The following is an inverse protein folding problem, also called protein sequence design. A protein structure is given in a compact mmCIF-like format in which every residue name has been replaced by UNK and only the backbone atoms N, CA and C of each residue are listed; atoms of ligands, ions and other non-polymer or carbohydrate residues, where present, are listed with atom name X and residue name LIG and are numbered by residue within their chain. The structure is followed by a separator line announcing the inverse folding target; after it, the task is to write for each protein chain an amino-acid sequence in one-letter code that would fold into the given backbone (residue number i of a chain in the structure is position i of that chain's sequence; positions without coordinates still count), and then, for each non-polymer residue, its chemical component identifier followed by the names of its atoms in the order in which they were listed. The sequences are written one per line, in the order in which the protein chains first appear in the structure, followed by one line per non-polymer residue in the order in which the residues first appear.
data_IF_747526926368
#
_entry.id   IF_747526926368
#
_cell.length_a   1.000
_cell.length_b   1.000
_cell.length_c   1.000
_cell.angle_alpha   90.00
_cell.angle_beta   90.00
_cell.angle_gamma   90.00
#
_symmetry.space_group_name_H-M   'P 1'
#
loop_
_entity.id
_entity.type
_entity.pdbx_description
1 polymer ?
#
# COMPACT_ATOMS: atom_id res chain seq x y z
N UNK A 1 19.07 9.90 21.21
CA UNK A 1 18.47 8.27 21.05
C UNK A 1 17.67 8.51 19.86
N UNK A 2 18.77 7.55 19.00
CA UNK A 2 18.26 7.49 17.28
C UNK A 2 18.14 5.81 17.61
N UNK A 3 16.95 5.64 16.47
CA UNK A 3 16.12 4.42 15.79
C UNK A 3 16.32 5.15 14.25
N UNK A 4 17.44 4.17 14.06
CA UNK A 4 17.64 4.34 12.54
C UNK A 4 17.20 3.02 11.12
N UNK A 5 17.26 3.60 10.03
CA UNK A 5 16.67 2.99 8.84
C UNK A 5 18.03 2.78 8.15
N UNK A 6 18.39 1.85 7.62
CA UNK A 6 19.33 1.64 6.60
C UNK A 6 18.92 0.95 5.46
N UNK A 7 19.45 2.03 4.50
CA UNK A 7 18.98 1.30 2.64
C UNK A 7 20.40 1.17 1.95
N UNK A 8 20.16 -0.02 1.61
CA UNK A 8 21.38 -0.35 0.50
C UNK A 8 20.42 -0.09 -0.66
N UNK A 9 21.15 1.19 -0.71
CA UNK A 9 20.57 1.53 -2.30
C UNK A 9 20.83 1.42 -3.87
N UNK A 10 21.66 0.84 -3.78
CA UNK A 10 22.08 -0.12 -5.30
C UNK A 10 21.32 -1.56 -5.57
N UNK A 11 21.46 -2.27 -4.26
CA UNK A 11 20.85 -3.20 -3.60
C UNK A 11 18.93 -2.95 -4.09
N UNK A 12 18.64 -1.77 -3.35
CA UNK A 12 17.47 -1.52 -3.39
C UNK A 12 16.50 -1.20 -4.71
N UNK A 13 17.34 -0.37 -5.42
CA UNK A 13 17.26 0.30 -6.91
C UNK A 13 17.36 -1.03 -7.98
N UNK A 14 18.09 -1.76 -7.87
CA UNK A 14 18.39 -2.97 -8.46
C UNK A 14 17.19 -4.12 -8.49
N UNK A 15 16.54 -3.97 -6.93
CA UNK A 15 15.00 -4.07 -7.15
C UNK A 15 13.68 -3.48 -7.74
N UNK A 16 13.95 -2.21 -8.02
CA UNK A 16 12.63 -1.62 -8.24
C UNK A 16 13.12 -1.62 -9.72
N UNK A 17 14.30 -1.76 -10.71
CA UNK A 17 14.52 -1.84 -11.88
C UNK A 17 14.11 -3.30 -12.06
N UNK A 18 14.23 -4.14 -11.89
CA UNK A 18 13.51 -5.42 -11.75
C UNK A 18 11.91 -5.93 -12.04
N UNK A 19 11.50 -5.04 -11.09
CA UNK A 19 9.88 -5.17 -10.37
C UNK A 19 9.31 -4.43 -12.17
N UNK A 20 9.83 -3.11 -12.30
CA UNK A 20 9.43 -2.25 -13.67
C UNK A 20 9.84 -3.31 -14.68
N UNK A 21 10.85 -3.94 -15.27
CA UNK A 21 11.03 -4.42 -16.06
C UNK A 21 10.13 -5.84 -16.21
N UNK A 22 9.78 -6.55 -14.96
CA UNK A 22 9.23 -7.76 -15.31
C UNK A 22 7.38 -7.10 -15.50
N UNK A 23 6.65 -6.55 -15.16
CA UNK A 23 5.97 -5.67 -15.23
C UNK A 23 5.68 -5.24 -16.69
N UNK A 24 6.62 -4.65 -17.38
CA UNK A 24 6.71 -4.11 -18.58
C UNK A 24 6.43 -5.59 -19.97
N UNK A 25 7.45 -6.32 -19.24
CA UNK A 25 7.50 -7.79 -20.04
C UNK A 25 6.32 -8.43 -19.96
N UNK A 26 5.18 -7.90 -18.65
CA UNK A 26 4.14 -8.75 -18.68
C UNK A 26 3.19 -8.02 -19.55
N UNK A 27 3.43 -6.58 -19.99
CA UNK A 27 2.60 -5.29 -20.77
C UNK A 27 1.49 -4.61 -20.39
N UNK A 28 2.45 -4.23 -18.76
CA UNK A 28 1.87 -3.23 -17.96
C UNK A 28 2.89 -2.22 -18.40
N UNK A 29 2.78 -1.14 -17.30
CA UNK A 29 3.31 0.02 -16.68
C UNK A 29 2.87 -0.02 -15.12
N UNK A 30 4.40 0.22 -14.32
CA UNK A 30 4.25 0.68 -12.92
C UNK A 30 3.46 1.82 -12.61
N UNK A 31 2.53 1.78 -11.83
CA UNK A 31 1.89 3.13 -10.90
C UNK A 31 2.48 3.03 -9.65
N UNK A 32 4.03 3.40 -9.57
CA UNK A 32 4.33 3.32 -7.66
C UNK A 32 3.34 3.99 -6.50
N UNK A 33 2.18 3.08 -5.54
CA UNK A 33 1.94 3.32 -4.61
C UNK A 33 2.50 4.05 -3.38
N UNK A 34 2.53 5.38 -3.37
CA UNK A 34 3.58 6.08 -2.42
C UNK A 34 2.35 6.43 -0.93
N UNK A 35 2.10 6.16 0.25
CA UNK A 35 1.08 6.36 0.93
C UNK A 35 1.67 5.92 2.62
N UNK A 36 0.24 6.24 3.06
CA UNK A 36 0.84 6.34 4.40
C UNK A 36 2.05 6.59 5.24
N UNK A 37 3.12 6.15 5.72
CA UNK A 37 4.67 6.64 6.00
C UNK A 37 5.68 6.37 4.79
N UNK A 38 4.97 6.36 3.72
CA UNK A 38 5.75 6.22 2.87
C UNK A 38 6.32 4.81 2.60
N UNK A 39 6.00 3.70 3.24
CA UNK A 39 6.53 2.39 3.58
C UNK A 39 7.76 2.65 4.36
N UNK A 40 7.43 3.08 5.76
CA UNK A 40 8.70 3.16 6.20
C UNK A 40 10.29 4.47 5.32
N UNK A 41 9.73 4.51 4.28
CA UNK A 41 10.95 5.20 3.88
C UNK A 41 10.64 6.85 3.68
N UNK A 42 9.11 7.27 3.91
CA UNK A 42 9.09 8.44 3.77
C UNK A 42 8.14 8.60 2.11
N UNK A 43 6.84 9.51 2.24
CA UNK A 43 6.53 9.87 0.81
C UNK A 43 7.26 10.57 0.03
N UNK A 44 7.77 11.32 0.46
CA UNK A 44 8.87 12.47 -0.33
C UNK A 44 9.96 11.86 -1.24
N UNK A 45 10.54 10.85 -0.37
CA UNK A 45 11.45 10.27 -0.54
C UNK A 45 11.07 8.85 -1.80
N UNK A 46 9.93 8.43 -1.94
CA UNK A 46 9.06 7.36 -2.43
C UNK A 46 8.53 8.23 -4.42
N UNK A 47 8.11 9.38 -3.63
CA UNK A 47 7.67 10.62 -4.90
C UNK A 47 8.99 10.80 -5.56
N UNK A 48 10.25 11.28 -4.90
CA UNK A 48 11.44 11.53 -5.90
C UNK A 48 11.88 10.20 -6.75
N UNK A 49 12.21 9.32 -5.80
CA UNK A 49 12.62 7.58 -6.74
C UNK A 49 11.61 7.66 -7.86
N UNK A 50 10.34 8.06 -7.56
CA UNK A 50 9.05 7.71 -8.57
C UNK A 50 9.68 8.90 -9.63
N UNK A 51 10.07 9.71 -9.85
CA UNK A 51 10.53 10.55 -11.05
C UNK A 51 12.09 10.05 -11.40
N UNK A 52 12.99 9.21 -10.61
CA UNK A 52 14.06 8.72 -10.93
C UNK A 52 13.61 7.61 -11.79
N UNK A 53 12.49 6.54 -11.58
CA UNK A 53 12.22 5.58 -12.37
C UNK A 53 11.60 5.96 -13.82
N UNK A 54 11.24 7.48 -13.86
CA UNK A 54 10.58 7.82 -15.14
C UNK A 54 9.44 8.04 -15.77
N UNK A 55 8.55 7.48 -14.47
CA UNK A 55 7.05 6.99 -14.37
C UNK A 55 6.18 8.03 -14.40
N UNK A 56 5.12 8.35 -15.09
CA UNK A 56 3.93 9.35 -15.26
C UNK A 56 3.00 9.44 -14.45
N UNK A 57 3.10 8.72 -13.49
CA UNK A 57 1.75 8.65 -12.53
C UNK A 57 2.46 7.91 -11.12
N UNK A 58 1.66 8.46 -10.08
CA UNK A 58 2.43 7.91 -8.48
C UNK A 58 0.35 7.49 -8.25
N UNK A 59 0.62 6.74 -7.04
CA UNK A 59 -0.65 6.52 -6.70
C UNK A 59 -0.77 6.68 -5.08
N UNK A 60 -1.30 7.83 -4.37
CA UNK A 60 -1.19 8.25 -3.23
C UNK A 60 -2.72 7.30 -2.58
N UNK A 61 -2.66 7.06 -0.99
CA UNK A 61 -3.55 6.58 -0.15
C UNK A 61 -4.62 7.42 -0.14
N UNK A 62 -4.86 8.52 0.02
CA UNK A 62 -5.90 9.91 0.90
C UNK A 62 -5.44 11.19 -0.53
N UNK A 63 -6.33 11.70 -0.31
CA UNK A 63 -6.42 13.24 -0.92
C UNK A 63 -5.39 14.45 0.40
N UNK A 64 -5.00 13.88 1.58
CA UNK A 64 -4.25 14.58 2.98
C UNK A 64 -2.56 14.32 2.50
N UNK A 65 -2.35 13.20 1.55
CA UNK A 65 -1.15 12.91 1.24
C UNK A 65 -0.69 13.43 -0.30
N UNK A 66 -1.78 14.18 -0.89
CA UNK A 66 -1.22 14.21 -2.32
C UNK A 66 -0.43 15.24 -2.24
N UNK A 67 -0.57 16.70 -1.46
CA UNK A 67 0.32 17.75 -1.49
C UNK A 67 1.65 17.74 -1.19
N UNK A 68 1.96 16.72 -0.36
CA UNK A 68 3.45 16.09 -0.14
C UNK A 68 3.75 15.15 -0.79
N UNK A 69 2.83 14.41 -1.81
CA UNK A 69 3.62 13.26 -2.42
C UNK A 69 4.44 14.30 -4.10
N UNK A 70 3.26 15.26 -4.41
CA UNK A 70 3.23 16.34 -5.72
C UNK A 70 4.15 17.19 -5.68
N UNK A 71 4.71 17.46 -4.15
CA UNK A 71 5.86 18.31 -4.24
C UNK A 71 7.34 18.05 -4.60
N UNK A 72 7.48 16.32 -4.60
CA UNK A 72 8.65 15.73 -4.96
C UNK A 72 8.37 14.89 -6.34
N UNK A 73 7.14 15.08 -7.09
CA UNK A 73 6.69 14.37 -8.00
C UNK A 73 6.42 15.46 -8.99
N UNK A 74 6.54 15.37 -10.12
CA UNK A 74 6.31 16.11 -11.77
C UNK A 74 5.18 15.67 -12.03
N UNK A 75 4.60 14.68 -12.25
CA UNK A 75 3.94 13.79 -13.06
C UNK A 75 2.77 13.66 -12.06
N UNK A 76 1.68 12.81 -12.43
CA UNK A 76 0.17 12.70 -12.35
C UNK A 76 0.13 12.07 -10.79
N UNK A 77 -0.46 12.85 -10.23
CA UNK A 77 -1.08 12.24 -8.79
C UNK A 77 -2.26 11.16 -8.94
N UNK A 78 -2.63 10.17 -8.58
CA UNK A 78 -3.70 8.94 -8.45
C UNK A 78 -4.75 9.06 -7.04
N UNK A 79 -5.16 9.74 -6.75
CA UNK A 79 -5.87 9.46 -4.99
C UNK A 79 -6.64 7.77 -5.14
N UNK A 80 -5.83 6.59 -4.27
CA UNK A 80 -7.12 5.96 -4.06
C UNK A 80 -8.04 5.73 -3.33
N UNK A 81 -8.56 6.42 -2.24
CA UNK A 81 -9.49 6.70 -1.64
C UNK A 81 -10.52 7.06 -2.33
N UNK A 82 -11.93 6.82 -2.79
CA UNK A 82 -12.53 6.96 -3.19
C UNK A 82 -13.29 8.62 -2.70
N UNK A 83 -13.05 9.42 -3.93
CA UNK A 83 -14.01 10.87 -3.17
C UNK A 83 -15.45 10.43 -2.71
N UNK A 84 -15.96 10.61 -1.29
CA UNK A 84 -16.87 11.05 -1.27
C UNK A 84 -17.49 12.29 -0.64
N UNK A 85 -18.45 13.03 -1.02
CA UNK A 85 -18.50 14.38 -0.91
C UNK A 85 -19.42 14.42 0.82
N UNK A 86 -19.39 13.19 1.34
CA UNK A 86 -19.77 13.27 3.09
C UNK A 86 -19.15 13.45 3.50
N UNK A 87 -17.77 13.16 3.25
CA UNK A 87 -16.53 13.32 4.14
C UNK A 87 -16.42 14.93 3.66
N UNK A 88 -16.80 15.80 4.67
CA UNK A 88 -16.93 17.03 4.49
C UNK A 88 -15.49 17.60 4.93
N UNK A 89 -14.09 17.19 5.50
CA UNK A 89 -12.57 17.23 6.19
C UNK A 89 -12.08 16.77 4.76
N UNK A 90 -12.16 15.74 3.84
CA UNK A 90 -11.18 15.50 2.79
C UNK A 90 -12.15 15.86 1.58
N UNK A 91 -13.62 16.82 1.48
CA UNK A 91 -13.57 17.52 0.67
C UNK A 91 -13.28 18.88 0.60
N UNK A 92 -12.83 19.71 2.15
CA UNK A 92 -12.64 20.77 2.13
C UNK A 92 -10.80 20.65 1.57
N UNK A 93 -10.17 19.13 1.63
CA UNK A 93 -8.73 19.74 1.34
C UNK A 93 -9.39 19.11 -0.11
N UNK A 94 -9.85 18.63 -1.11
CA UNK A 94 -9.80 18.94 -2.49
C UNK A 94 -10.54 19.62 -2.94
N UNK A 95 -11.16 20.80 -2.55
CA UNK A 95 -11.91 22.49 -2.71
C UNK A 95 -10.36 22.80 -2.69
N UNK A 96 -9.45 23.22 -1.59
CA UNK A 96 -8.25 23.85 -1.48
C UNK A 96 -6.96 23.16 -3.08
N UNK A 97 -6.83 21.90 -3.37
CA UNK A 97 -6.01 21.25 -4.25
C UNK A 97 -6.61 21.51 -5.15
N UNK A 98 -7.90 21.70 -5.64
CA UNK A 98 -8.87 21.77 -6.60
C UNK A 98 -8.04 23.31 -7.77
N UNK A 99 -8.07 24.01 -6.24
CA UNK A 99 -8.22 25.42 -6.76
C UNK A 99 -6.44 26.02 -6.97
N UNK A 100 -5.74 25.19 -6.42
CA UNK A 100 -3.93 24.98 -6.49
C UNK A 100 -3.61 25.13 -8.32
N UNK A 101 -2.27 25.32 -8.05
CA UNK A 101 -1.45 24.90 -9.74
C UNK A 101 -1.46 23.07 -9.80
N UNK A 102 -1.87 22.26 -8.31
CA UNK A 102 -1.48 20.87 -8.12
C UNK A 102 -3.39 20.38 -9.14
N UNK A 103 -4.42 20.65 -8.95
CA UNK A 103 -5.35 20.42 -9.54
C UNK A 103 -5.47 19.83 -11.19
N UNK A 104 -4.94 20.29 -11.77
CA UNK A 104 -4.88 19.51 -13.04
C UNK A 104 -4.13 18.11 -13.31
N UNK A 105 -3.18 18.15 -12.08
CA UNK A 105 -2.58 16.97 -11.98
C UNK A 105 -3.33 15.81 -11.42
N UNK A 106 -4.34 16.01 -10.06
CA UNK A 106 -4.59 15.32 -9.75
C UNK A 106 -5.62 14.53 -10.26
N UNK A 107 -6.08 12.71 -10.10
CA UNK A 107 -6.93 12.15 -10.54
C UNK A 107 -7.85 11.41 -9.39
N UNK A 108 -9.13 11.93 -9.40
CA UNK A 108 -9.88 11.35 -8.38
C UNK A 108 -10.28 10.15 -8.31
N UNK A 109 -10.59 8.81 -7.63
CA UNK A 109 -10.90 7.71 -7.88
C UNK A 109 -12.84 7.99 -7.56
N UNK A 110 -13.65 7.58 -8.25
CA UNK A 110 -14.64 7.85 -8.37
C UNK A 110 -15.64 6.05 -7.97
N UNK A 111 -16.38 6.23 -6.78
CA UNK A 111 -16.90 4.74 -6.39
C UNK A 111 -18.57 4.94 -6.17
N UNK A 112 -18.68 5.93 -6.28
CA UNK A 112 -20.39 6.45 -5.64
C UNK A 112 -20.79 7.01 -6.67
N UNK A 113 -22.39 7.48 -6.68
CA UNK A 113 -23.03 8.21 -7.56
C UNK A 113 -22.77 9.38 -6.91
N UNK A 114 -22.79 9.95 -5.50
CA UNK A 114 -22.83 10.63 -5.20
C UNK A 114 -21.18 11.98 -5.07
N UNK A 115 -20.05 10.78 -5.01
CA UNK A 115 -19.01 11.26 -5.24
C UNK A 115 -18.91 11.73 -7.16
N UNK A 116 -19.03 11.12 -7.86
CA UNK A 116 -19.34 11.43 -9.34
C UNK A 116 -20.28 12.99 -9.58
N UNK A 117 -21.34 13.61 -8.69
CA UNK A 117 -22.28 14.43 -9.09
C UNK A 117 -21.03 15.11 -8.00
N UNK A 118 -20.38 15.73 -7.29
CA UNK A 118 -19.50 16.05 -6.33
C UNK A 118 -18.45 16.68 -7.28
N UNK A 119 -18.14 15.67 -8.22
CA UNK A 119 -17.08 15.95 -9.20
C UNK A 119 -17.50 16.95 -10.17
N UNK A 120 -18.62 16.68 -10.76
CA UNK A 120 -19.23 17.63 -12.01
C UNK A 120 -19.39 18.90 -10.96
N UNK A 121 -19.69 19.26 -10.04
CA UNK A 121 -20.15 20.16 -9.31
C UNK A 121 -18.79 21.20 -8.96
N UNK A 122 -17.45 20.39 -9.18
CA UNK A 122 -16.34 20.77 -8.82
C UNK A 122 -15.70 21.35 -9.66
N UNK A 123 -16.19 20.72 -11.33
CA UNK A 123 -15.52 20.77 -12.59
C UNK A 123 -16.54 22.21 -13.13
N UNK A 124 -17.46 22.20 -12.53
CA UNK A 124 -18.23 23.60 -12.97
C UNK A 124 -18.27 24.69 -11.93
N UNK A 125 -17.26 24.40 -10.56
CA UNK A 125 -16.62 26.02 -9.78
C UNK A 125 -15.45 26.05 -10.60
N UNK A 126 -14.41 25.34 -10.84
CA UNK A 126 -13.37 25.45 -11.31
C UNK A 126 -12.99 25.61 -12.39
N UNK A 127 -14.17 25.69 -13.82
CA UNK A 127 -14.28 26.18 -15.02
C UNK A 127 -13.20 25.25 -15.57
N UNK A 128 -13.53 23.87 -15.45
CA UNK A 128 -11.99 22.63 -15.77
C UNK A 128 -12.76 21.57 -15.66
N UNK A 129 -12.55 20.25 -16.28
CA UNK A 129 -13.05 19.36 -16.22
C UNK A 129 -12.09 18.60 -15.04
N UNK A 130 -12.90 17.77 -14.08
CA UNK A 130 -12.20 16.77 -13.23
C UNK A 130 -11.80 15.67 -13.53
N UNK A 131 -10.44 15.27 -13.40
CA UNK A 131 -9.72 13.98 -14.45
C UNK A 131 -10.14 13.15 -12.80
N UNK A 132 -10.44 12.10 -13.63
CA UNK A 132 -10.99 11.18 -12.68
C UNK A 132 -10.98 9.24 -12.95
N UNK A 133 -10.81 8.24 -12.20
CA UNK A 133 -11.09 7.14 -12.34
C UNK A 133 -12.15 6.36 -11.94
N UNK A 134 -12.98 5.13 -12.49
CA UNK A 134 -14.15 4.83 -12.03
C UNK A 134 -13.36 3.44 -11.32
N UNK A 135 -14.00 3.63 -10.11
CA UNK A 135 -13.65 1.92 -9.48
C UNK A 135 -14.70 1.21 -9.56
N UNK A 136 -14.69 0.00 -10.41
CA UNK A 136 -15.49 -1.15 -10.41
C UNK A 136 -14.76 -1.93 -8.78
N UNK A 137 -16.56 -2.41 -8.51
CA UNK A 137 -16.86 -3.52 -7.61
C UNK A 137 -16.49 -4.64 -7.74
N UNK A 138 -14.93 -4.90 -6.91
CA UNK A 138 -14.54 -6.78 -7.37
C UNK A 138 -15.22 -7.38 -6.36
N UNK A 139 -14.45 -8.53 -6.78
CA UNK A 139 -14.45 -9.63 -5.51
C UNK A 139 -14.15 -9.37 -4.06
N UNK A 140 -13.01 -8.12 -3.89
CA UNK A 140 -12.53 -7.40 -2.40
C UNK A 140 -13.82 -7.19 -1.71
N UNK A 141 -14.68 -6.61 -2.56
CA UNK A 141 -16.22 -5.74 -1.54
C UNK A 141 -15.68 -4.80 -0.81
N UNK A 142 -14.67 -3.77 -1.38
CA UNK A 142 -14.55 -2.96 -0.21
C UNK A 142 -14.79 -1.22 -0.58
N UNK A 143 -14.70 -1.10 -1.79
CA UNK A 143 -15.43 -0.06 -2.46
C UNK A 143 -15.42 -0.71 -4.12
N UNK A 144 -16.03 0.48 -4.92
CA UNK A 144 -16.41 0.61 -5.80
C UNK A 144 -18.16 0.41 -6.91
N UNK A 145 -18.50 0.40 -7.62
CA UNK A 145 -19.82 0.82 -8.48
C UNK A 145 -19.80 -0.38 -8.95
N UNK A 146 -21.02 -1.05 -8.92
CA UNK A 146 -21.53 -2.65 -9.61
C UNK A 146 -21.72 -1.78 -11.43
N UNK A 147 -21.75 -3.18 -12.08
CA UNK A 147 -21.90 -2.54 -13.66
C UNK A 147 -22.82 -1.58 -14.18
N UNK A 148 -23.97 -2.02 -13.18
CA UNK A 148 -25.39 -1.25 -13.66
C UNK A 148 -25.04 0.03 -13.49
N UNK A 149 -24.57 0.27 -12.42
CA UNK A 149 -24.55 1.63 -11.72
C UNK A 149 -23.28 2.44 -12.61
N UNK A 150 -21.98 1.73 -12.79
CA UNK A 150 -20.93 2.54 -14.14
C UNK A 150 -21.43 2.30 -15.01
N UNK A 151 -22.84 1.26 -16.15
CA UNK A 151 -23.32 1.66 -17.09
C UNK A 151 -24.03 2.80 -16.96
N UNK A 152 -24.85 3.03 -16.20
CA UNK A 152 -25.85 4.25 -15.62
C UNK A 152 -25.17 5.84 -15.83
N UNK A 153 -23.77 6.10 -14.73
CA UNK A 153 -22.98 6.96 -14.99
C UNK A 153 -22.23 7.37 -15.82
N UNK A 154 -21.96 6.52 -16.78
CA UNK A 154 -20.79 6.51 -18.41
C UNK A 154 -22.04 6.98 -19.26
N UNK A 155 -23.25 6.44 -18.97
CA UNK A 155 -24.57 6.77 -20.19
C UNK A 155 -24.96 8.35 -19.56
N UNK A 156 -24.47 9.18 -18.82
CA UNK A 156 -24.94 10.67 -18.66
C UNK A 156 -24.48 11.45 -19.54
N UNK A 157 -24.84 12.23 -20.60
CA UNK A 157 -24.33 13.59 -21.23
C UNK A 157 -23.67 14.38 -20.09
N UNK A 158 -23.97 14.77 -19.22
CA UNK A 158 -23.29 15.72 -18.60
C UNK A 158 -22.39 15.48 -18.24
N UNK A 159 -21.39 13.94 -17.92
CA UNK A 159 -20.50 13.71 -17.64
C UNK A 159 -18.78 14.34 -18.41
N UNK A 160 -19.55 13.99 -20.06
CA UNK A 160 -18.40 14.14 -20.75
C UNK A 160 -17.85 15.75 -21.03
N UNK A 161 -18.39 16.73 -20.49
CA UNK A 161 -17.91 18.02 -20.71
C UNK A 161 -17.53 18.25 -19.19
N UNK A 162 -17.43 17.32 -18.61
CA UNK A 162 -16.88 17.98 -16.91
C UNK A 162 -16.25 16.68 -15.88
N UNK A 163 -16.68 15.54 -16.70
CA UNK A 163 -15.14 14.38 -16.01
C UNK A 163 -14.29 14.49 -17.02
N UNK A 164 -12.93 14.49 -17.23
CA UNK A 164 -11.79 13.27 -17.78
C UNK A 164 -11.46 12.25 -17.70
N UNK A 165 -12.21 11.13 -18.33
CA UNK A 165 -12.21 9.78 -17.51
C UNK A 165 -10.24 9.36 -17.86
N UNK A 166 -9.99 8.98 -16.74
CA UNK A 166 -8.74 8.34 -16.79
C UNK A 166 -8.82 6.59 -17.19
N UNK A 167 -9.84 6.12 -17.05
CA UNK A 167 -10.01 4.74 -17.12
C UNK A 167 -10.54 3.88 -16.08
N UNK A 168 -10.36 2.78 -15.99
CA UNK A 168 -11.63 2.01 -14.98
C UNK A 168 -10.55 1.41 -13.68
N UNK A 169 -10.94 1.84 -12.40
CA UNK A 169 -10.15 1.30 -11.67
C UNK A 169 -10.57 -0.12 -10.77
N UNK A 170 -9.44 -1.03 -10.87
CA UNK A 170 -9.82 -2.03 -10.35
C UNK A 170 -9.08 -2.71 -9.10
N UNK A 171 -9.47 -2.85 -7.53
CA UNK A 171 -8.90 -3.24 -6.75
C UNK A 171 -8.77 -4.55 -6.29
N UNK A 172 -8.20 -5.59 -6.23
CA UNK A 172 -8.50 -6.95 -6.34
C UNK A 172 -8.09 -7.51 -4.79
N UNK A 173 -8.61 -8.69 -4.78
CA UNK A 173 -8.08 -9.52 -3.43
C UNK A 173 -6.72 -9.68 -3.53
N UNK A 174 -6.15 -10.00 -2.23
CA UNK A 174 -4.68 -10.65 -2.35
C UNK A 174 -4.58 -12.36 -2.15
N UNK A 175 -5.93 -13.14 -2.44
CA UNK A 175 -5.69 -13.88 -2.03
C UNK A 175 -6.64 -14.36 -3.23
N UNK A 176 -6.92 -15.60 -4.23
CA UNK A 176 -7.76 -16.09 -4.85
C UNK A 176 -9.06 -15.99 -4.40
N UNK A 177 -10.49 -16.18 -4.70
CA UNK A 177 -11.54 -15.81 -4.48
C UNK A 177 -11.79 -17.38 -4.75
N UNK A 178 -12.62 -18.09 -3.43
CA UNK A 178 -12.91 -19.34 -3.27
C UNK A 178 -13.90 -19.80 -4.02
N UNK A 179 -15.02 -19.01 -4.28
CA UNK A 179 -16.65 -18.96 -4.77
C UNK A 179 -16.53 -18.54 -6.32
N UNK A 180 -17.28 -18.95 -6.84
CA UNK A 180 -17.72 -18.45 -8.18
C UNK A 180 -18.38 -17.40 -8.16
N UNK A 181 -18.30 -16.23 -8.57
CA UNK A 181 -19.58 -15.19 -8.47
C UNK A 181 -20.87 -15.31 -9.15
N UNK A 182 -21.66 -15.66 -7.99
CA UNK A 182 -23.19 -16.14 -8.62
C UNK A 182 -23.75 -14.23 -8.67
N UNK A 183 -23.80 -14.16 -9.84
CA UNK A 183 -24.10 -12.59 -9.91
C UNK A 183 -23.96 -12.71 -11.68
N UNK A 184 -24.13 -11.35 -12.04
CA UNK A 184 -24.78 -10.64 -13.05
C UNK A 184 -23.65 -11.36 -14.38
N UNK A 185 -22.18 -11.57 -13.92
CA UNK A 185 -22.03 -12.52 -14.98
C UNK A 185 -21.81 -13.53 -15.71
N UNK A 186 -22.85 -13.95 -14.97
CA UNK A 186 -23.84 -14.94 -15.62
C UNK A 186 -24.48 -14.78 -17.18
N UNK A 187 -24.77 -13.60 -17.24
CA UNK A 187 -25.48 -12.85 -18.76
C UNK A 187 -24.36 -12.75 -19.48
N UNK A 188 -23.12 -12.67 -19.43
CA UNK A 188 -22.37 -12.72 -20.40
C UNK A 188 -21.90 -14.13 -21.05
N UNK A 189 -22.39 -15.34 -20.31
CA UNK A 189 -22.04 -16.65 -20.48
C UNK A 189 -22.55 -16.98 -22.15
N UNK A 190 -23.42 -16.41 -22.36
CA UNK A 190 -24.79 -16.77 -23.76
C UNK A 190 -24.47 -16.21 -24.49
N UNK A 191 -23.33 -15.29 -25.01
CA UNK A 191 -23.00 -15.14 -26.69
C UNK A 191 -21.54 -16.37 -26.82
N UNK A 192 -22.02 -17.77 -26.71
CA UNK A 192 -21.26 -18.29 -28.04
C UNK A 192 -20.30 -18.62 -28.55
N UNK A 193 -19.10 -17.71 -27.67
CA UNK A 193 -17.52 -18.31 -27.62
C UNK A 193 -17.28 -19.35 -26.70
N UNK A 194 -17.12 -20.30 -27.30
CA UNK A 194 -16.74 -21.52 -26.48
C UNK A 194 -15.51 -21.31 -25.95
N UNK A 195 -15.05 -20.06 -25.40
CA UNK A 195 -13.25 -20.23 -25.08
C UNK A 195 -13.94 -20.55 -23.84
N UNK A 196 -13.15 -21.48 -23.11
CA UNK A 196 -12.76 -21.54 -21.71
C UNK A 196 -11.85 -20.69 -21.86
N UNK A 197 -12.45 -19.15 -20.78
CA UNK A 197 -10.83 -18.52 -20.44
C UNK A 197 -10.10 -19.11 -19.48
N UNK A 198 -8.42 -19.27 -20.02
CA UNK A 198 -7.39 -20.40 -18.71
C UNK A 198 -6.98 -18.67 -18.11
N UNK A 199 -6.61 -19.33 -16.97
CA UNK A 199 -6.86 -18.01 -15.60
C UNK A 199 -7.01 -18.02 -14.54
N UNK A 200 -6.36 -17.29 -13.57
CA UNK A 200 -7.24 -17.00 -12.72
C UNK A 200 -8.16 -16.51 -12.38
N UNK A 201 -9.26 -16.73 -11.08
CA UNK A 201 -10.42 -16.37 -11.07
C UNK A 201 -10.12 -14.23 -11.12
N UNK A 202 -9.15 -13.55 -10.68
CA UNK A 202 -8.69 -12.50 -10.72
C UNK A 202 -8.29 -11.79 -11.83
N UNK A 203 -8.01 -12.96 -12.25
CA UNK A 203 -7.53 -12.62 -14.08
C UNK A 203 -8.81 -12.62 -14.59
N UNK A 204 -9.74 -13.36 -14.41
CA UNK A 204 -11.12 -13.21 -15.60
C UNK A 204 -11.75 -12.06 -14.71
N UNK A 205 -11.66 -12.21 -13.59
CA UNK A 205 -12.48 -11.04 -13.32
C UNK A 205 -11.97 -9.60 -14.21
N UNK A 206 -11.15 -8.93 -14.21
CA UNK A 206 -10.08 -8.22 -14.77
C UNK A 206 -10.77 -8.18 -16.24
N UNK A 207 -10.88 -9.19 -16.75
CA UNK A 207 -10.82 -9.46 -18.28
C UNK A 207 -12.36 -8.71 -18.46
N UNK A 208 -13.08 -9.76 -17.55
CA UNK A 208 -14.76 -8.71 -17.91
C UNK A 208 -14.83 -7.36 -17.74
N UNK A 209 -14.11 -6.74 -16.64
CA UNK A 209 -14.51 -5.69 -16.63
C UNK A 209 -13.92 -5.06 -17.43
N UNK A 210 -13.19 -5.04 -18.02
CA UNK A 210 -12.50 -4.59 -19.02
C UNK A 210 -13.17 -4.79 -20.03
N UNK A 211 -13.95 -5.48 -21.00
CA UNK A 211 -14.40 -5.68 -21.82
C UNK A 211 -15.91 -5.03 -21.51
N UNK A 212 -16.29 -5.01 -20.44
CA UNK A 212 -17.74 -4.08 -20.07
C UNK A 212 -17.51 -2.59 -20.43
N UNK A 213 -16.29 -2.37 -19.95
CA UNK A 213 -15.92 -0.83 -19.72
C UNK A 213 -15.42 -0.68 -20.96
N UNK A 214 -14.92 -0.93 -22.30
CA UNK A 214 -14.69 -0.73 -23.37
C UNK A 214 -15.54 -0.69 -23.95
N UNK A 215 -16.58 -1.62 -24.14
CA UNK A 215 -18.35 -1.38 -24.59
C UNK A 215 -18.80 -0.21 -24.24
N UNK A 216 -19.28 0.06 -22.61
CA UNK A 216 -19.89 1.30 -22.25
C UNK A 216 -18.77 2.70 -23.16
N UNK A 217 -17.22 2.84 -23.18
CA UNK A 217 -16.92 4.06 -23.52
C UNK A 217 -17.25 4.23 -24.93
N UNK A 218 -16.86 2.90 -25.70
CA UNK A 218 -17.28 3.42 -27.04
C UNK A 218 -18.69 3.34 -27.16
N UNK A 219 -19.58 3.17 -26.86
CA UNK A 219 -20.90 3.40 -27.18
C UNK A 219 -21.51 4.75 -26.60
N UNK A 220 -21.41 4.63 -25.58
CA UNK A 220 -21.46 6.97 -25.04
C UNK A 220 -20.44 7.44 -24.78
N UNK A 221 -19.25 7.06 -25.09
CA UNK A 221 -17.79 8.37 -25.30
C UNK A 221 -18.01 8.19 -27.22
N UNK A 222 -17.57 7.43 -28.11
CA UNK A 222 -17.64 6.99 -28.77
C UNK A 222 -15.77 7.93 -29.40
N UNK A 223 -15.89 8.95 -30.41
CA UNK A 223 -15.07 9.53 -30.50
C UNK A 223 -14.87 10.51 -29.71
N UNK A 224 -15.83 11.15 -28.39
CA UNK A 224 -15.40 11.86 -27.60
C UNK A 224 -15.01 11.66 -26.24
N UNK A 225 -14.50 10.16 -26.24
CA UNK A 225 -13.42 9.45 -25.04
C UNK A 225 -12.19 10.07 -25.34
N UNK A 226 -11.80 10.72 -24.60
CA UNK A 226 -10.36 10.68 -24.31
C UNK A 226 -9.20 9.20 -24.29
N UNK A 227 -7.81 9.50 -24.76
CA UNK A 227 -7.46 8.14 -25.40
C UNK A 227 -7.11 7.61 -23.83
N UNK A 228 -6.72 8.16 -23.10
CA UNK A 228 -6.89 7.45 -22.08
C UNK A 228 -7.81 6.63 -21.29
N UNK A 229 -9.50 6.93 -21.55
CA UNK A 229 -10.42 6.18 -20.84
C UNK A 229 -10.45 4.64 -20.85
N UNK A 230 -9.96 4.04 -22.04
CA UNK A 230 -9.61 2.59 -22.12
C UNK A 230 -8.87 2.29 -20.98
N UNK A 231 -7.96 3.05 -20.63
CA UNK A 231 -7.12 2.40 -19.34
C UNK A 231 -7.56 1.94 -18.37
N UNK A 232 -6.78 0.84 -18.28
CA UNK A 232 -7.33 -0.45 -17.00
C UNK A 232 -6.45 -0.53 -15.67
N UNK A 233 -6.53 0.21 -14.62
CA UNK A 233 -5.90 0.42 -13.20
C UNK A 233 -5.81 -0.13 -12.21
N UNK A 234 -4.93 -1.70 -12.27
CA UNK A 234 -5.49 -2.93 -11.51
C UNK A 234 -4.01 -2.89 -10.34
N UNK A 235 -4.73 -3.84 -9.50
CA UNK A 235 -3.76 -3.94 -8.30
C UNK A 235 -3.60 -5.54 -7.96
N UNK A 236 -2.28 -5.95 -7.34
CA UNK A 236 -2.49 -7.41 -6.65
C UNK A 236 -2.42 -8.80 -8.25
N UNK A 237 -2.50 -8.02 -9.10
CA UNK A 237 -2.16 -9.39 -10.20
C UNK A 237 -0.44 -9.90 -10.14
N UNK A 238 -0.51 -10.80 -10.46
CA UNK A 238 1.49 -11.65 -10.33
C UNK A 238 1.16 -11.38 -11.73
N UNK A 239 2.55 -11.40 -12.74
CA UNK A 239 3.20 -11.41 -13.72
C UNK A 239 2.28 -12.03 -14.82
N UNK A 240 2.48 -13.08 -14.29
CA UNK A 240 1.34 -14.11 -15.06
C UNK A 240 0.37 -14.06 -15.15
N UNK A 241 -0.37 -13.07 -14.34
CA UNK A 241 -1.90 -12.71 -14.30
C UNK A 241 -1.76 -11.76 -15.14
N UNK A 242 -0.88 -10.33 -15.20
CA UNK A 242 -1.39 -9.69 -16.15
C UNK A 242 -0.86 -9.68 -17.19
N UNK A 243 0.11 -10.74 -17.81
CA UNK A 243 0.51 -11.25 -19.18
C UNK A 243 -1.13 -12.21 -19.65
N UNK A 244 -1.78 -12.60 -18.92
CA UNK A 244 -2.76 -13.12 -19.16
C UNK A 244 -4.00 -12.07 -19.36
N UNK A 245 -4.42 -11.09 -19.04
CA UNK A 245 -5.05 -9.80 -19.05
C UNK A 245 -4.87 -8.90 -20.28
N UNK A 246 -3.39 -9.23 -20.17
CA UNK A 246 -2.77 -8.64 -21.95
C UNK A 246 -3.59 -9.22 -23.25
N UNK A 247 -2.89 -10.65 -22.69
CA UNK A 247 -3.08 -11.25 -23.51
C UNK A 247 -4.87 -11.40 -24.18
N UNK A 248 -5.76 -11.28 -23.62
CA UNK A 248 -7.36 -11.54 -23.96
C UNK A 248 -7.44 -9.69 -23.99
N UNK A 249 -6.92 -8.83 -24.09
CA UNK A 249 -7.43 -7.24 -24.43
C UNK A 249 -5.81 -6.72 -24.67
N UNK A 250 -5.43 -7.03 -26.02
CA UNK A 250 -4.21 -6.29 -26.04
C UNK A 250 -4.06 -4.96 -26.41
N UNK A 251 -5.36 -3.91 -27.11
CA UNK A 251 -5.60 -2.93 -27.37
C UNK A 251 -5.98 -1.88 -26.35
N UNK A 252 -5.73 -2.65 -24.72
CA UNK A 252 -5.97 -1.91 -23.82
C UNK A 252 -5.11 -1.28 -23.00
N UNK A 253 -4.75 -0.31 -22.20
CA UNK A 253 -3.38 -0.18 -21.87
C UNK A 253 -3.72 -0.38 -20.59
N UNK A 254 -2.61 -1.40 -19.50
CA UNK A 254 -2.46 -1.53 -17.99
C UNK A 254 -1.84 -0.79 -16.97
N UNK A 255 -2.07 -0.27 -16.30
CA UNK A 255 -1.68 0.48 -15.20
C UNK A 255 -1.73 -0.34 -13.98
N UNK A 256 -0.14 -1.32 -13.46
CA UNK A 256 -0.49 -1.57 -12.01
C UNK A 256 -0.20 -0.84 -11.34
N UNK A 257 -0.84 -0.72 -10.32
CA UNK A 257 -0.60 0.09 -9.15
C UNK A 257 0.19 -0.85 -7.99
N UNK A 258 1.80 -0.96 -7.70
CA UNK A 258 2.83 -1.26 -7.07
C UNK A 258 3.13 -1.00 -5.57
N UNK A 259 2.90 -1.56 -4.55
CA UNK A 259 3.09 -0.92 -3.04
C UNK A 259 4.62 -1.53 -2.97
N UNK A 260 4.29 -2.60 -1.90
CA UNK A 260 4.59 -3.25 -1.14
C UNK A 260 5.82 -4.26 -2.02
N UNK A 261 5.36 -4.75 -3.23
CA UNK A 261 6.74 -5.50 -4.23
C UNK A 261 7.47 -4.66 -4.95
N UNK A 262 7.05 -3.58 -5.21
CA UNK A 262 7.98 -2.39 -5.65
C UNK A 262 8.75 -1.95 -4.24
N UNK A 263 8.56 -1.55 -3.46
CA UNK A 263 9.47 -0.56 -2.04
C UNK A 263 10.27 -2.04 -1.13
N UNK A 264 9.26 -2.89 -1.29
CA UNK A 264 10.12 -3.73 -0.43
C UNK A 264 10.28 -5.18 -1.07
N UNK A 265 10.20 -5.67 -1.94
CA UNK A 265 10.48 -6.98 -2.79
C UNK A 265 11.78 -7.08 -2.24
N UNK A 266 12.89 -6.69 -1.98
CA UNK A 266 14.41 -6.98 -1.25
C UNK A 266 14.77 -6.19 -0.18
N UNK A 267 13.93 -7.00 0.87
CA UNK A 267 13.85 -7.03 2.16
C UNK A 267 15.38 -7.10 2.94
N UNK A 268 16.02 -7.90 2.22
CA UNK A 268 17.83 -7.47 2.40
C UNK A 268 18.21 -6.08 2.48
N UNK A 269 17.80 -5.18 1.29
CA UNK A 269 18.25 -3.90 1.34
C UNK A 269 17.93 -2.61 2.19
N UNK A 270 16.94 -3.40 3.31
CA UNK A 270 16.92 -2.39 4.80
C UNK A 270 17.23 -2.91 5.65
N UNK A 271 17.28 -2.11 6.50
CA UNK A 271 17.58 -2.09 8.11
C UNK A 271 17.61 -1.93 8.55
N UNK A 272 16.73 -1.74 9.66
CA UNK A 272 16.06 -1.24 10.81
C UNK A 272 17.12 -1.24 11.74
N UNK A 273 17.50 -0.07 13.45
CA UNK A 273 18.34 -0.71 14.32
C UNK A 273 18.15 0.66 15.32
N UNK A 274 17.92 0.08 16.25
CA UNK A 274 18.71 0.30 17.93
C UNK A 274 19.57 0.79 18.51
N UNK A 275 19.56 2.00 18.76
CA UNK A 275 21.19 2.42 19.69
C UNK A 275 20.66 1.94 21.52
N UNK A 276 21.84 1.59 21.92
CA UNK A 276 22.46 1.11 23.04
C UNK A 276 21.92 2.56 23.77
N UNK A 277 21.16 2.47 24.98
CA UNK A 277 21.38 3.92 25.46
C UNK A 277 22.11 3.82 26.83
N UNK A 278 21.41 2.46 27.72
CA UNK A 278 22.22 2.48 29.08
C UNK A 278 22.08 1.26 29.41
N UNK A 279 22.79 0.23 30.04
CA UNK A 279 23.41 -0.90 30.81
C UNK A 279 23.00 -1.21 32.24
N UNK A 280 21.99 -1.85 32.53
CA UNK A 280 22.07 -2.16 33.87
C UNK A 280 22.11 -3.58 34.27
N UNK A 281 23.19 -3.59 35.45
CA UNK A 281 23.58 -4.67 35.73
C UNK A 281 23.12 -4.46 37.33
N UNK A 282 22.12 -5.02 37.13
CA UNK A 282 21.16 -4.72 38.29
C UNK A 282 20.30 -6.03 39.06
N UNK A 283 20.25 -6.81 40.23
CA UNK A 283 18.98 -7.62 40.64
C UNK A 283 18.02 -7.03 41.56
N UNK A 284 17.56 -5.55 41.32
CA UNK A 284 16.90 -4.98 41.76
C UNK A 284 15.80 -4.56 40.67
N UNK A 285 14.83 -4.74 40.77
CA UNK A 285 13.32 -4.35 39.75
C UNK A 285 13.45 -3.05 39.29
N UNK A 286 13.22 -3.33 37.91
CA UNK A 286 13.20 -2.76 36.77
C UNK A 286 11.79 -1.78 36.14
N UNK A 287 12.21 -1.00 35.66
CA UNK A 287 10.92 -0.34 34.66
C UNK A 287 9.29 0.00 35.32
N UNK A 288 8.54 0.58 34.41
CA UNK A 288 7.69 0.85 35.33
C UNK A 288 6.84 -0.03 35.99
N UNK A 289 6.69 -1.54 35.99
CA UNK A 289 6.02 -2.40 36.15
C UNK A 289 7.03 -3.25 37.47
N UNK A 290 7.95 -2.70 37.38
CA UNK A 290 8.73 -3.14 38.73
C UNK A 290 9.84 -4.70 38.83
N UNK A 291 9.57 -5.35 37.40
CA UNK A 291 10.00 -6.67 36.89
C UNK A 291 11.26 -7.03 37.19
N UNK A 292 12.06 -8.17 37.83
CA UNK A 292 13.03 -8.53 38.31
C UNK A 292 13.72 -9.27 37.13
N UNK A 293 15.20 -8.30 36.97
CA UNK A 293 15.71 -8.65 35.77
C UNK A 293 16.33 -10.18 35.83
N UNK A 294 16.73 -10.42 34.52
CA UNK A 294 17.50 -12.32 34.51
C UNK A 294 18.36 -12.23 36.00
N UNK A 295 18.59 -12.76 36.62
CA UNK A 295 19.76 -13.47 37.37
C UNK A 295 20.95 -13.44 36.81
N UNK A 296 21.68 -12.97 37.35
CA UNK A 296 23.09 -12.42 36.91
C UNK A 296 23.59 -12.68 35.47
N UNK A 297 22.12 -11.71 34.78
CA UNK A 297 22.49 -10.97 33.30
C UNK A 297 22.29 -9.40 33.93
N UNK A 298 21.51 -8.56 32.32
CA UNK A 298 21.79 -7.77 32.12
C UNK A 298 20.45 -6.79 31.56
N UNK A 299 19.98 -5.73 31.76
CA UNK A 299 19.03 -4.77 30.98
C UNK A 299 19.39 -3.84 30.18
N UNK A 300 19.36 -4.29 28.62
CA UNK A 300 19.77 -2.68 27.99
C UNK A 300 18.47 -1.94 28.16
N UNK A 301 18.70 -0.61 27.99
CA UNK A 301 17.76 0.49 27.31
C UNK A 301 17.91 0.59 26.06
N UNK A 302 17.46 0.49 24.90
CA UNK A 302 17.38 0.83 23.46
C UNK A 302 16.32 1.70 22.82
N UNK A 303 17.12 2.57 22.08
CA UNK A 303 16.14 3.24 21.47
C UNK A 303 15.18 2.38 20.26
N UNK A 304 14.19 3.15 20.05
CA UNK A 304 13.06 2.27 19.36
C UNK A 304 11.94 2.04 20.08
N UNK A 305 10.71 2.33 20.26
CA UNK A 305 9.52 2.11 20.76
C UNK A 305 8.34 2.02 19.99
N UNK A 306 7.48 2.22 20.74
CA UNK A 306 5.73 2.11 19.99
C UNK A 306 5.62 3.09 18.83
N UNK A 307 6.23 4.02 19.30
CA UNK A 307 6.41 5.33 18.66
C UNK A 307 7.22 4.74 17.00
N UNK A 308 7.72 4.15 17.13
CA UNK A 308 8.71 3.64 16.11
C UNK A 308 8.04 2.27 15.71
N UNK A 309 6.95 1.55 15.65
CA UNK A 309 6.59 1.16 15.19
C UNK A 309 7.36 -0.83 15.53
N UNK A 310 7.71 -0.06 17.10
CA UNK A 310 8.39 -1.83 17.60
C UNK A 310 7.30 -2.43 18.28
N UNK A 311 7.43 -3.84 17.69
CA UNK A 311 6.03 -4.48 18.49
C UNK A 311 4.71 -4.35 18.15
N UNK A 312 4.55 -3.31 17.36
CA UNK A 312 3.53 -3.29 16.41
C UNK A 312 3.08 -4.45 14.95
N UNK A 313 2.67 -5.52 15.91
CA UNK A 313 2.22 -6.20 14.73
C UNK A 313 0.71 -6.17 13.92
N UNK A 314 0.54 -6.10 12.58
CA UNK A 314 -0.76 -6.11 12.08
C UNK A 314 -1.82 -7.57 12.64
N UNK A 315 -2.77 -7.43 13.35
CA UNK A 315 -3.64 -8.80 13.17
C UNK A 315 -3.77 -9.90 11.43
N UNK A 316 -2.84 -10.77 12.57
CA UNK A 316 -2.84 -12.02 10.58
C UNK A 316 -3.73 -12.85 10.85
N UNK A 317 -5.13 -12.43 10.07
CA UNK A 317 -5.39 -14.20 10.00
C UNK A 317 -5.12 -15.38 10.16
N UNK A 318 -5.04 -15.99 11.20
CA UNK A 318 -4.60 -17.50 11.54
C UNK A 318 -5.09 -18.29 10.25
N UNK A 319 -5.12 -18.63 9.49
CA UNK A 319 -5.64 -19.71 8.53
C UNK A 319 -5.07 -20.96 8.30
N UNK A 320 -3.73 -21.61 9.20
CA UNK A 320 -3.02 -22.94 9.39
C UNK A 320 -3.29 -23.35 11.36
N UNK A 321 -3.29 -24.66 11.29
CA UNK A 321 -3.23 -25.06 12.29
C UNK A 321 -1.96 -24.50 12.96
N UNK A 322 -0.79 -24.88 12.53
CA UNK A 322 0.44 -24.56 12.95
C UNK A 322 0.71 -22.96 13.35
N UNK A 323 0.03 -21.67 12.76
CA UNK A 323 0.41 -20.31 12.57
C UNK A 323 -0.78 -20.60 14.20
N UNK A 324 -2.08 -20.91 14.09
CA UNK A 324 -3.01 -20.64 15.43
C UNK A 324 -2.08 -21.61 16.41
N UNK A 325 -1.40 -22.80 16.66
CA UNK A 325 -0.54 -22.86 17.52
C UNK A 325 0.64 -21.94 17.81
N UNK A 326 1.02 -21.18 16.91
CA UNK A 326 2.14 -20.53 17.97
C UNK A 326 1.47 -19.78 18.39
N UNK A 327 0.30 -18.79 17.17
CA UNK A 327 -0.53 -17.79 18.39
C UNK A 327 -0.30 -18.16 19.56
N UNK A 328 -0.80 -19.09 19.62
CA UNK A 328 -1.34 -19.45 21.28
C UNK A 328 -0.42 -19.52 22.02
N UNK A 329 0.70 -20.04 21.71
CA UNK A 329 2.29 -20.27 22.52
C UNK A 329 2.36 -19.17 22.86
N UNK A 330 2.68 -17.63 22.16
CA UNK A 330 2.96 -16.57 22.32
C UNK A 330 2.05 -15.83 23.31
N UNK A 331 0.86 -15.72 23.04
CA UNK A 331 -0.27 -15.41 24.15
C UNK A 331 -0.26 -16.09 25.57
N UNK A 332 0.30 -17.50 25.38
CA UNK A 332 0.71 -18.09 27.00
C UNK A 332 2.31 -17.50 27.44
N UNK A 333 3.12 -16.97 26.44
CA UNK A 333 4.31 -16.28 26.88
C UNK A 333 4.08 -14.92 27.35
N UNK A 334 2.93 -14.56 26.58
CA UNK A 334 3.11 -12.97 26.93
C UNK A 334 2.32 -12.92 28.41
N UNK A 335 1.38 -13.62 28.54
CA UNK A 335 0.28 -13.54 29.61
C UNK A 335 1.53 -14.28 31.11
N UNK A 336 2.46 -14.70 30.87
CA UNK A 336 3.45 -15.10 31.71
C UNK A 336 4.66 -13.85 31.95
N UNK A 337 4.11 -12.77 31.04
CA UNK A 337 5.09 -11.49 31.03
C UNK A 337 6.91 -11.61 30.20
N UNK A 338 6.81 -12.86 29.02
CA UNK A 338 7.60 -12.91 28.64
C UNK A 338 7.44 -12.73 27.02
N UNK A 339 7.39 -11.81 27.09
CA UNK A 339 7.54 -11.21 25.18
C UNK A 339 8.81 -11.11 24.33
N UNK A 340 8.74 -11.63 23.33
CA UNK A 340 10.01 -12.05 22.42
C UNK A 340 10.00 -10.66 21.89
N UNK A 341 11.40 -9.77 22.06
CA UNK A 341 11.43 -8.75 21.30
C UNK A 341 12.10 -8.73 19.97
N UNK A 342 11.96 -7.90 19.12
CA UNK A 342 12.39 -7.79 17.59
C UNK A 342 13.84 -7.52 17.49
N UNK A 343 14.59 -6.70 18.65
CA UNK A 343 15.99 -6.62 18.96
C UNK A 343 16.64 -7.70 18.91
N UNK A 344 18.00 -8.08 18.25
CA UNK A 344 18.69 -9.27 18.03
C UNK A 344 20.06 -8.28 18.47
N UNK A 345 20.79 -9.08 19.20
CA UNK A 345 22.53 -9.06 19.49
C UNK A 345 23.60 -9.84 18.83
N UNK A 346 23.42 -9.50 17.89
CA UNK A 346 24.33 -10.40 17.06
C UNK A 346 23.18 -12.14 16.63
N UNK A 347 23.54 -13.14 16.92
CA UNK A 347 22.64 -13.95 16.87
C UNK A 347 21.88 -14.47 17.84
N UNK A 348 21.58 -13.47 19.11
CA UNK A 348 20.88 -14.06 20.05
C UNK A 348 19.76 -12.99 19.76
N UNK A 349 18.75 -13.64 20.28
CA UNK A 349 16.95 -13.04 20.43
C UNK A 349 16.41 -12.23 21.83
N UNK A 350 16.78 -11.22 21.55
CA UNK A 350 16.14 -10.44 22.63
C UNK A 350 14.87 -10.47 23.61
N UNK A 351 14.76 -10.63 25.01
CA UNK A 351 13.47 -10.28 25.13
C UNK A 351 12.95 -9.32 25.97
N UNK A 352 11.86 -8.65 25.61
CA UNK A 352 11.00 -7.11 26.60
C UNK A 352 11.54 -7.68 28.11
N UNK A 353 11.78 -6.65 29.10
CA UNK A 353 11.38 -6.84 30.14
C UNK A 353 10.07 -6.24 30.41
N UNK A 354 9.09 -5.15 30.01
CA UNK A 354 7.93 -4.93 30.03
C UNK A 354 7.33 -4.79 28.50
N UNK A 355 6.29 -4.42 28.00
CA UNK A 355 6.21 -3.65 27.03
C UNK A 355 6.91 -2.31 26.60
N UNK A 356 7.55 -2.31 24.91
CA UNK A 356 8.29 -1.71 24.99
C UNK A 356 7.24 -0.07 24.51
N UNK A 357 8.20 1.62 25.52
CA UNK A 357 7.91 2.51 25.79
C UNK A 357 7.41 3.12 24.73
N UNK A 358 7.09 4.48 24.60
CA UNK A 358 7.04 5.27 23.64
C UNK A 358 8.28 5.16 22.55
N UNK A 359 9.32 5.38 23.31
CA UNK A 359 10.11 5.63 22.27
C UNK A 359 11.75 4.84 22.62
N UNK A 360 11.40 4.06 23.69
CA UNK A 360 12.60 2.92 24.12
C UNK A 360 12.03 1.67 24.55
N UNK A 361 12.62 0.48 24.41
CA UNK A 361 12.52 -0.70 25.00
C UNK A 361 13.46 -1.23 25.82
N UNK A 362 13.27 -1.82 26.78
CA UNK A 362 13.51 -1.90 27.51
C UNK A 362 14.11 -4.20 27.66
N UNK A 363 15.21 -4.06 27.31
CA UNK A 363 15.49 -5.60 26.77
C UNK A 363 16.71 -6.70 28.03
N UNK A 364 16.15 -7.94 27.70
CA UNK A 364 16.41 -8.85 28.81
C UNK A 364 17.55 -9.33 28.01
N UNK A 365 19.22 -9.26 28.62
CA UNK A 365 19.96 -9.95 28.52
C UNK A 365 20.98 -10.90 28.82
N UNK A 366 20.27 -12.05 28.55
CA UNK A 366 21.09 -13.53 29.38
C UNK A 366 22.12 -13.53 29.98
N UNK A 367 22.86 -14.43 31.24
CA UNK A 367 23.90 -14.45 31.47
C UNK A 367 25.12 -15.05 29.92
N UNK A 368 26.32 -14.95 30.05
CA UNK A 368 26.86 -15.45 29.44
C UNK A 368 27.33 -14.51 27.80
N UNK A 369 26.00 -13.76 27.76
CA UNK A 369 26.04 -12.83 26.39
C UNK A 369 27.24 -11.94 26.51
N UNK A 370 27.86 -11.73 25.69
CA UNK A 370 28.76 -10.22 25.43
C UNK A 370 27.88 -9.28 25.75
N UNK A 371 28.28 -8.51 26.24
CA UNK A 371 27.34 -7.06 26.17
C UNK A 371 28.50 -6.34 25.38
N UNK A 372 27.06 -5.36 24.65
CA UNK A 372 27.44 -4.05 23.65
C UNK A 372 28.25 -2.84 24.82
N UNK A 373 28.55 -1.97 24.07
CA UNK A 373 28.65 -0.97 24.69
C UNK A 373 27.53 0.45 24.35
N UNK A 374 27.43 1.54 25.33
CA UNK A 374 26.48 2.55 25.29
C UNK A 374 26.82 3.03 23.71
N UNK A 375 26.28 3.19 23.12
CA UNK A 375 26.51 3.71 21.33
C UNK A 375 26.56 2.50 20.13
N UNK A 376 26.52 1.58 20.36
CA UNK A 376 26.01 0.21 19.93
C UNK A 376 25.00 0.61 19.20
N UNK A 377 24.62 -0.27 18.08
CA UNK A 377 23.53 -0.90 17.44
C UNK A 377 22.94 -2.39 17.20
N UNK A 378 21.85 -2.45 17.87
CA UNK A 378 21.31 -3.48 17.78
C UNK A 378 20.32 -3.71 16.62
N UNK A 379 20.16 -4.58 15.68
CA UNK A 379 19.14 -4.69 15.02
C UNK A 379 17.79 -4.89 15.25
N UNK A 380 17.03 -5.19 14.63
CA UNK A 380 15.45 -4.66 14.64
C UNK A 380 14.93 -4.77 13.93
N UNK A 381 14.08 -6.30 13.62
CA UNK A 381 12.94 -6.97 13.01
C UNK A 381 11.65 -5.76 12.82
N UNK A 382 11.49 -4.73 11.89
CA UNK A 382 10.16 -4.51 11.67
C UNK A 382 9.13 -4.51 11.14
N UNK A 383 7.95 -4.41 10.73
CA UNK A 383 7.53 -4.12 9.36
C UNK A 383 7.19 -2.40 9.06
N UNK A 384 8.06 -2.13 7.64
CA UNK A 384 8.44 -1.20 7.37
C UNK A 384 7.33 0.06 7.27
N UNK A 385 5.45 -0.98 6.92
CA UNK A 385 4.97 -0.19 6.67
C UNK A 385 4.42 0.71 7.66
N UNK A 386 4.70 -0.17 8.62
CA UNK A 386 4.40 0.65 10.27
C UNK A 386 5.63 1.33 11.37
N UNK A 387 6.58 1.41 10.47
CA UNK A 387 7.56 1.67 11.14
C UNK A 387 7.60 3.44 11.02
N UNK A 388 8.69 4.37 11.59
CA UNK A 388 9.19 5.12 11.67
C UNK A 388 10.17 4.76 12.20
N UNK A 389 11.38 5.84 11.62
CA UNK A 389 12.86 5.71 11.99
C UNK A 389 13.07 7.72 12.20
N UNK A 390 14.17 7.64 12.99
CA UNK A 390 14.04 9.11 13.29
C UNK A 390 15.20 9.47 12.43
N UNK A 391 16.24 8.85 11.46
CA UNK A 391 16.90 8.84 10.41
C UNK A 391 16.87 7.93 9.45
N UNK A 392 17.02 8.38 8.31
CA UNK A 392 17.09 7.15 6.97
C UNK A 392 18.41 7.29 6.31
N UNK A 393 19.16 6.39 6.58
CA UNK A 393 20.86 6.39 5.74
C UNK A 393 20.66 5.68 4.69
N UNK A 394 20.89 6.11 3.23
CA UNK A 394 20.74 6.27 2.05
C UNK A 394 22.86 5.47 1.95
N UNK A 395 22.56 4.29 1.59
CA UNK A 395 24.31 4.26 1.31
C UNK A 395 24.54 3.43 0.07
#
# INVERSE_FOLDING_TARGET
MTFSLTVDTERWRTNLARVLASVSEAGGSVVPVVKGNGYGLGNSALALESTRLGVEAIAVGTVHEAAEAASAFSGDVVVLEPFDPRDSIASGVWATLDASPLGPRLMRTLASESGWHAAVESAQLHQRPIRALVEGLTSMHRFGLGEADVARLVADPRLTDSITLEGLALHLPLVQPTTPRTGSMAMLRDSGSGIVESGTARAREVIAWSRLWTTLVATHLGARAPDTAATLWVSHLDDGELASVRAAVPDIPVRARIGTRLWHGDRGSLQARGTVLEIHRTSAPVGYRQRRPPKDGAVLVVSGGTWHGVALEAPSSVQSMRARAHAAGSGVLEASGRARSPFSLGSESLWFVEPPHVSVSMLRVPRGVVLPVIGDELNCEVRYTTTRADVTFWN
#
